data_IF_564961474819
#
_entry.id   IF_564961474819
#
_cell.length_a   1.000
_cell.length_b   1.000
_cell.length_c   1.000
_cell.angle_alpha   90.00
_cell.angle_beta   90.00
_cell.angle_gamma   90.00
#
_symmetry.space_group_name_H-M   'P 1'
#
loop_
_entity.id
_entity.type
_entity.pdbx_description
1 polymer ?
#
# COMPACT_ATOMS: atom_id res chain seq x y z
N UNK A 1 -6.73 10.92 -17.16
CA UNK A 1 -6.27 10.50 -16.05
C UNK A 1 -4.54 9.23 -16.04
N UNK A 2 -4.15 8.77 -15.47
CA UNK A 2 -2.58 7.96 -15.36
C UNK A 2 -3.13 6.89 -14.78
N UNK A 3 -2.54 6.01 -15.09
CA UNK A 3 -2.54 5.04 -14.29
C UNK A 3 -1.20 4.56 -14.53
N UNK A 4 -0.61 3.39 -13.42
CA UNK A 4 0.90 2.38 -13.83
C UNK A 4 0.32 1.04 -13.00
N UNK A 5 1.01 -0.19 -13.15
CA UNK A 5 1.40 -1.37 -12.65
C UNK A 5 2.76 -1.32 -12.20
N UNK A 6 3.20 -1.74 -11.04
CA UNK A 6 4.50 -2.26 -10.62
C UNK A 6 4.59 -3.67 -10.00
N UNK A 7 5.52 -4.34 -9.88
CA UNK A 7 5.58 -5.67 -9.36
C UNK A 7 7.03 -5.67 -8.23
N UNK A 8 6.33 -5.94 -7.04
CA UNK A 8 7.54 -6.27 -6.36
C UNK A 8 8.03 -7.82 -5.97
N UNK A 9 8.78 -8.38 -5.58
CA UNK A 9 9.11 -9.48 -4.75
C UNK A 9 9.89 -9.38 -3.47
N UNK A 10 8.89 -10.00 -3.08
CA UNK A 10 9.30 -9.58 -1.71
C UNK A 10 9.77 -10.76 -0.65
N UNK A 11 10.64 -11.41 0.10
CA UNK A 11 11.21 -12.44 0.76
C UNK A 11 10.33 -12.75 1.81
N UNK A 12 9.33 -12.86 1.89
CA UNK A 12 8.56 -12.91 3.10
C UNK A 12 7.27 -13.88 2.80
N UNK A 13 6.68 -14.76 3.49
CA UNK A 13 5.40 -15.13 3.39
C UNK A 13 4.15 -13.97 2.77
N UNK A 14 3.06 -14.26 2.71
CA UNK A 14 2.15 -12.89 2.51
C UNK A 14 1.50 -12.75 3.22
N UNK A 15 1.10 -13.67 4.38
CA UNK A 15 0.88 -13.07 5.97
C UNK A 15 1.73 -11.76 6.21
N UNK A 16 3.08 -12.13 6.27
CA UNK A 16 3.67 -11.06 6.95
C UNK A 16 3.60 -9.97 5.59
N UNK A 17 3.74 -9.95 4.56
CA UNK A 17 3.73 -8.38 3.28
C UNK A 17 2.26 -8.26 3.77
N UNK A 18 1.19 -8.94 3.97
CA UNK A 18 -0.73 -8.50 4.05
C UNK A 18 -0.23 -7.53 5.76
N UNK A 19 0.67 -8.22 6.99
CA UNK A 19 0.41 -7.25 7.89
C UNK A 19 1.48 -5.76 7.84
N UNK A 20 2.33 -6.12 6.98
CA UNK A 20 2.85 -4.49 6.59
C UNK A 20 2.21 -3.47 5.89
N UNK A 21 0.71 -4.28 5.29
CA UNK A 21 -0.18 -3.42 4.68
C UNK A 21 -1.28 -2.68 5.26
N UNK A 22 -1.70 -3.95 6.24
CA UNK A 22 -2.88 -3.37 6.91
C UNK A 22 -3.03 -3.48 8.82
N UNK A 23 -1.67 -3.20 9.80
CA UNK A 23 -1.32 -3.20 10.67
C UNK A 23 -0.76 -1.73 10.81
N UNK A 24 -1.02 -1.11 11.69
CA UNK A 24 -0.91 0.11 11.93
C UNK A 24 0.26 -0.05 12.90
N UNK A 25 1.12 -0.78 13.66
CA UNK A 25 2.11 -0.67 14.55
C UNK A 25 3.26 -1.13 13.19
N UNK A 26 2.78 -2.19 12.04
CA UNK A 26 3.86 -2.95 11.01
C UNK A 26 3.94 -2.04 10.19
N UNK A 27 3.14 -0.60 9.77
CA UNK A 27 3.22 0.43 8.98
C UNK A 27 3.82 1.75 9.48
N UNK A 28 3.45 2.01 10.78
CA UNK A 28 4.46 3.21 11.67
C UNK A 28 5.84 2.74 11.23
N UNK A 29 6.37 1.77 11.78
CA UNK A 29 7.87 0.52 11.89
C UNK A 29 8.46 0.68 10.55
N UNK A 30 7.88 0.82 9.66
CA UNK A 30 8.46 0.97 8.14
C UNK A 30 8.84 2.26 7.37
N UNK A 31 7.62 3.01 8.23
CA UNK A 31 7.78 4.94 8.40
C UNK A 31 6.39 5.65 7.89
N UNK A 32 5.78 4.95 7.68
CA UNK A 32 4.70 5.54 7.36
C UNK A 32 3.93 6.55 8.47
N UNK A 33 4.52 6.99 9.42
CA UNK A 33 3.92 7.43 10.99
C UNK A 33 4.05 9.01 10.52
N UNK A 34 4.14 9.63 11.67
CA UNK A 34 2.67 8.86 12.61
C UNK A 34 1.54 8.88 12.71
N UNK A 35 0.59 8.58 13.38
CA UNK A 35 -0.39 8.71 13.24
C UNK A 35 -1.23 7.82 12.22
N UNK A 36 -0.95 6.83 11.91
CA UNK A 36 -1.37 5.43 11.17
C UNK A 36 -2.64 4.94 11.68
N UNK A 37 -3.68 5.02 10.78
CA UNK A 37 -4.86 4.49 11.23
C UNK A 37 -5.41 3.82 10.07
N UNK A 38 -5.39 2.28 9.98
CA UNK A 38 -5.46 1.28 9.21
C UNK A 38 -6.28 -0.60 9.97
N UNK A 39 -6.86 -0.53 8.89
CA UNK A 39 -7.66 -2.39 9.46
C UNK A 39 -7.70 -3.09 8.15
N UNK A 40 -8.30 -3.87 8.43
CA UNK A 40 -8.80 -4.62 7.26
C UNK A 40 -9.90 -4.78 7.25
N UNK A 41 -11.11 -3.93 7.52
CA UNK A 41 -12.41 -3.98 6.98
C UNK A 41 -12.75 -3.22 6.26
N UNK A 42 -13.44 -3.81 5.19
CA UNK A 42 -13.62 -2.96 3.97
C UNK A 42 -14.74 -2.10 4.78
N UNK A 43 -14.77 -0.49 3.73
CA UNK A 43 -15.41 0.08 4.29
C UNK A 43 -15.22 1.12 5.08
N UNK A 44 -13.65 0.92 5.85
CA UNK A 44 -12.99 1.90 7.07
C UNK A 44 -12.15 2.72 6.38
N UNK A 45 -11.71 3.83 7.05
CA UNK A 45 -11.19 4.47 6.32
C UNK A 45 -9.31 4.06 6.79
N UNK A 46 -8.73 5.32 6.04
CA UNK A 46 -7.18 4.96 6.68
C UNK A 46 -6.53 6.11 6.56
N UNK A 47 -5.36 6.11 7.08
CA UNK A 47 -4.66 7.88 6.81
C UNK A 47 -2.94 7.33 7.50
N UNK A 48 -2.35 7.55 6.54
CA UNK A 48 -0.78 7.56 7.06
C UNK A 48 0.14 9.15 6.65
N UNK A 49 0.90 8.58 6.95
CA UNK A 49 2.05 10.30 7.09
C UNK A 49 1.31 11.03 7.49
N UNK A 50 0.25 11.20 8.63
CA UNK A 50 -0.33 12.31 9.53
C UNK A 50 -1.19 12.70 8.86
N UNK A 51 -1.91 11.99 7.26
CA UNK A 51 -2.71 12.90 6.35
C UNK A 51 -2.59 13.03 5.69
N UNK A 52 -1.09 12.98 5.27
CA UNK A 52 -1.08 13.37 3.45
C UNK A 52 -1.70 12.39 2.60
N UNK A 53 -1.41 10.88 3.30
CA UNK A 53 -2.12 9.78 2.25
C UNK A 53 -3.41 9.70 3.19
N UNK A 54 -4.23 9.31 2.07
CA UNK A 54 -5.80 8.88 3.12
C UNK A 54 -6.76 8.44 2.06
N UNK A 55 -7.24 7.96 2.75
CA UNK A 55 -8.64 7.12 1.99
C UNK A 55 -9.59 6.44 2.47
N UNK A 56 -10.20 4.93 1.58
CA UNK A 56 -10.87 3.84 2.12
C UNK A 56 -10.60 2.49 1.65
N UNK A 57 -10.52 1.86 2.67
CA UNK A 57 -10.32 0.40 2.09
C UNK A 57 -12.02 -0.01 1.07
N UNK A 58 -12.02 -0.39 -0.02
CA UNK A 58 -12.84 -1.10 -0.23
C UNK A 58 -13.77 -1.86 -0.31
N UNK A 59 -12.04 -3.12 -0.95
CA UNK A 59 -12.31 -4.55 -0.93
C UNK A 59 -11.10 -5.24 -0.45
N UNK A 60 -11.28 -6.31 0.24
CA UNK A 60 -10.22 -6.66 1.33
C UNK A 60 -10.39 -8.32 1.09
N UNK A 61 -9.27 -8.84 0.74
CA UNK A 61 -9.66 -10.11 0.31
C UNK A 61 -7.99 -10.43 1.28
N UNK A 62 -8.55 -11.56 2.28
CA UNK A 62 -6.89 -11.83 3.25
C UNK A 62 -6.11 -12.10 2.58
N UNK A 63 -4.70 -11.64 2.90
CA UNK A 63 -3.58 -12.46 2.32
C UNK A 63 -3.21 -12.35 0.27
N UNK A 64 -4.57 -11.61 0.18
CA UNK A 64 -4.58 -11.50 -1.51
C UNK A 64 -4.78 -10.84 -2.03
N UNK A 65 -5.83 -9.80 -2.05
CA UNK A 65 -6.23 -8.54 -2.31
C UNK A 65 -7.04 -7.48 -1.21
N UNK A 66 -6.21 -6.33 -1.81
CA UNK A 66 -6.23 -4.90 -1.03
C UNK A 66 -6.74 -3.55 -2.32
N UNK A 67 -7.98 -3.75 -2.05
CA UNK A 67 -7.86 -2.23 -3.48
C UNK A 67 -8.67 -0.88 -1.95
N UNK A 68 -8.15 0.20 -2.57
CA UNK A 68 -8.43 1.07 -1.72
C UNK A 68 -8.57 2.58 -2.66
N UNK A 69 -9.72 3.48 -1.99
CA UNK A 69 -9.72 4.55 -2.90
C UNK A 69 -8.18 5.43 -1.84
N UNK A 70 -7.92 5.54 -2.57
CA UNK A 70 -6.67 7.14 -2.10
C UNK A 70 -6.77 8.22 -2.76
N UNK A 71 -6.39 9.36 -1.72
CA UNK A 71 -6.18 10.69 -2.08
C UNK A 71 -4.49 11.16 -1.23
N UNK A 72 -4.10 12.31 -2.32
CA UNK A 72 -2.63 12.30 -1.81
C UNK A 72 -3.00 14.21 -1.53
N UNK A 73 -2.87 15.12 -0.72
CA UNK A 73 -2.55 16.11 -0.70
C UNK A 73 -4.24 16.50 -1.01
N UNK A 74 -4.43 17.64 -1.63
CA UNK A 74 -5.66 17.82 -1.95
C UNK A 74 -6.35 17.91 -2.88
N UNK A 75 -6.12 16.36 -3.43
CA UNK A 75 -7.12 16.15 -4.60
C UNK A 75 -8.46 16.06 -4.17
N UNK A 76 -9.61 16.69 -5.30
CA UNK A 76 -11.10 16.46 -5.24
C UNK A 76 -11.54 15.24 -5.56
N UNK A 77 -10.88 14.25 -5.86
CA UNK A 77 -11.09 13.16 -6.51
C UNK A 77 -10.46 11.78 -5.95
N UNK A 78 -10.68 10.02 -5.01
CA UNK A 78 -9.91 9.57 -5.09
C UNK A 78 -9.07 8.89 -6.43
N UNK A 79 -8.04 8.45 -6.63
CA UNK A 79 -7.43 7.17 -7.47
C UNK A 79 -7.73 5.71 -7.08
N UNK A 80 -7.13 5.28 -7.10
CA UNK A 80 -7.53 3.85 -7.17
C UNK A 80 -6.37 2.72 -7.07
N UNK A 81 -5.85 2.18 -5.76
CA UNK A 81 -4.59 1.43 -5.45
C UNK A 81 -5.36 0.09 -5.36
N UNK A 82 -4.73 -0.72 -6.12
CA UNK A 82 -5.22 -2.19 -5.91
C UNK A 82 -3.62 -3.20 -5.74
N UNK A 83 -3.26 -3.50 -3.98
CA UNK A 83 -2.70 -4.56 -4.27
C UNK A 83 -2.85 -6.13 -4.89
N UNK A 84 -2.29 -6.43 -5.41
CA UNK A 84 -2.62 -8.45 -4.93
C UNK A 84 -1.05 -9.13 -4.85
N UNK A 85 -1.63 -10.30 -4.12
CA UNK A 85 -0.45 -10.81 -3.90
C UNK A 85 -0.76 -12.01 -4.23
N UNK A 86 0.62 -12.99 -3.92
CA UNK A 86 0.41 -14.14 -4.53
C UNK A 86 2.05 -14.90 -4.17
N UNK A 87 1.96 -15.64 -3.21
CA UNK A 87 2.44 -16.45 -2.83
C UNK A 87 3.20 -17.77 -3.39
N UNK A 88 4.81 -18.21 -3.55
CA UNK A 88 4.94 -19.48 -3.28
C UNK A 88 6.53 -19.55 -3.15
N UNK A 89 6.31 -20.54 -1.78
CA UNK A 89 7.47 -21.28 -1.32
C UNK A 89 8.28 -20.13 -0.72
N UNK A 90 7.00 -19.49 -0.13
CA UNK A 90 7.81 -18.22 0.99
C UNK A 90 8.21 -16.94 0.61
N UNK A 91 7.97 -16.61 -0.59
CA UNK A 91 8.03 -15.48 -1.65
C UNK A 91 6.88 -14.80 -1.73
N UNK A 92 6.87 -13.75 -1.79
CA UNK A 92 5.34 -12.90 -2.19
C UNK A 92 5.96 -12.32 -3.50
N UNK A 93 4.77 -12.34 -4.08
CA UNK A 93 5.23 -11.22 -5.25
C UNK A 93 3.86 -10.34 -5.25
N UNK A 94 4.08 -9.00 -5.27
CA UNK A 94 3.06 -8.34 -5.14
C UNK A 94 3.24 -7.60 -6.29
N UNK A 95 2.12 -7.17 -6.79
CA UNK A 95 1.25 -6.49 -7.89
C UNK A 95 0.42 -5.12 -7.41
N UNK A 96 1.28 -4.18 -7.60
CA UNK A 96 0.73 -3.00 -7.57
C UNK A 96 0.03 -2.05 -8.23
N UNK A 97 -1.44 -1.77 -8.76
CA UNK A 97 -1.89 -1.02 -9.90
C UNK A 97 -2.68 0.17 -9.22
N UNK A 98 -2.36 1.48 -9.30
CA UNK A 98 -2.67 2.78 -9.38
C UNK A 98 -3.12 3.50 -10.45
N UNK A 99 -4.44 3.54 -10.69
CA UNK A 99 -5.15 4.04 -11.48
C UNK A 99 -6.41 5.68 -10.96
N UNK A 100 -6.79 6.07 -11.93
CA UNK A 100 -7.09 7.16 -11.70
C UNK A 100 -6.30 8.67 -11.39
N UNK A 101 -5.42 8.44 -11.30
CA UNK A 101 -4.19 9.65 -10.86
C UNK A 101 -4.21 10.98 -11.86
N UNK A 102 -4.51 11.71 -10.79
CA UNK A 102 -3.94 13.21 -11.48
C UNK A 102 -2.87 12.88 -12.54
N UNK A 103 -3.15 13.28 -13.45
CA UNK A 103 -1.58 13.58 -15.11
C UNK A 103 -0.21 14.35 -14.30
N UNK A 104 -0.55 15.25 -14.11
CA UNK A 104 0.77 15.87 -13.27
C UNK A 104 1.32 15.11 -12.22
N UNK A 105 0.46 14.68 -11.66
CA UNK A 105 0.97 14.00 -9.92
C UNK A 105 1.53 12.49 -9.95
N UNK A 106 1.34 11.72 -11.26
CA UNK A 106 1.98 9.93 -11.58
C UNK A 106 3.14 9.89 -11.49
N UNK A 107 4.19 11.00 -12.55
CA UNK A 107 5.54 10.36 -12.26
C UNK A 107 6.24 10.71 -10.65
N UNK A 108 5.35 11.71 -9.86
CA UNK A 108 6.38 11.41 -8.58
C UNK A 108 5.33 10.43 -7.90
N UNK A 109 3.99 9.74 -8.26
CA UNK A 109 3.36 8.98 -7.15
C UNK A 109 4.34 7.97 -7.54
N UNK A 110 4.23 7.80 -8.67
CA UNK A 110 5.54 6.11 -8.98
C UNK A 110 6.73 6.24 -8.74
N UNK A 111 7.32 7.25 -8.40
CA UNK A 111 8.46 6.87 -7.44
C UNK A 111 8.59 6.83 -6.05
N UNK A 112 7.64 8.00 -5.54
CA UNK A 112 7.25 7.40 -4.16
C UNK A 112 7.36 6.37 -3.67
N UNK A 113 6.08 5.46 -4.73
CA UNK A 113 5.79 4.17 -4.21
C UNK A 113 7.02 3.12 -4.12
N UNK A 114 8.15 3.44 -4.61
CA UNK A 114 9.49 2.73 -4.31
C UNK A 114 10.26 3.13 -3.11
N UNK A 115 10.11 4.43 -3.22
CA UNK A 115 11.16 5.60 -1.80
C UNK A 115 10.43 5.36 -0.63
N UNK A 116 9.12 5.48 -0.59
CA UNK A 116 8.40 6.12 0.76
C UNK A 116 7.49 4.49 0.88
N UNK A 117 7.33 3.96 0.16
CA UNK A 117 6.67 2.73 0.75
C UNK A 117 6.75 1.66 0.58
N UNK A 118 6.90 1.15 -0.93
CA UNK A 118 7.08 -0.37 -0.79
C UNK A 118 8.46 -0.68 -0.72
N UNK A 119 9.85 -0.01 -0.76
CA UNK A 119 10.95 -0.52 -0.48
C UNK A 119 11.07 -0.62 1.67
N UNK A 120 10.77 0.38 1.66
CA UNK A 120 10.56 0.28 3.14
C UNK A 120 10.02 -0.54 3.65
N UNK A 121 8.55 -1.26 3.04
CA UNK A 121 8.00 -1.96 3.45
C UNK A 121 8.21 -3.60 3.71
N UNK A 122 8.89 -3.83 2.12
CA UNK A 122 10.01 -4.78 1.99
C UNK A 122 11.38 -4.92 2.92
N UNK A 123 11.53 -4.22 3.36
CA UNK A 123 13.01 -4.31 4.06
C UNK A 123 12.35 -5.00 5.03
N UNK A 124 11.32 -4.41 6.09
CA UNK A 124 10.70 -4.78 7.34
C UNK A 124 10.33 -6.12 6.92
N UNK A 125 9.34 -6.51 6.27
CA UNK A 125 8.86 -7.64 5.86
C UNK A 125 10.21 -9.02 5.63
N UNK A 126 10.91 -8.24 5.14
CA UNK A 126 12.08 -9.41 5.13
C UNK A 126 13.05 -9.55 6.32
N UNK A 127 13.05 -8.99 7.40
CA UNK A 127 13.93 -8.71 7.97
C UNK A 127 13.45 -10.15 9.24
N UNK A 128 11.72 -9.91 9.46
CA UNK A 128 11.57 -10.38 10.36
C UNK A 128 11.60 -11.59 10.38
N UNK A 129 11.80 -12.60 11.47
CA UNK A 129 11.65 -13.90 11.54
C UNK A 129 10.40 -14.48 11.51
#
# INVERSE_FOLDING_TARGET
MKSFTKRYTIRAPAEKVWGALVDPVLIERWGAGPGVVMSEEPGTFFRLWGGDIHGKNIEVERWSKLVQEWYGGDWERPSIVTFLLSEKGGVTEVELIHGNLPDDEAASVNKGWDDYYMLPLKELAEKSP
#
